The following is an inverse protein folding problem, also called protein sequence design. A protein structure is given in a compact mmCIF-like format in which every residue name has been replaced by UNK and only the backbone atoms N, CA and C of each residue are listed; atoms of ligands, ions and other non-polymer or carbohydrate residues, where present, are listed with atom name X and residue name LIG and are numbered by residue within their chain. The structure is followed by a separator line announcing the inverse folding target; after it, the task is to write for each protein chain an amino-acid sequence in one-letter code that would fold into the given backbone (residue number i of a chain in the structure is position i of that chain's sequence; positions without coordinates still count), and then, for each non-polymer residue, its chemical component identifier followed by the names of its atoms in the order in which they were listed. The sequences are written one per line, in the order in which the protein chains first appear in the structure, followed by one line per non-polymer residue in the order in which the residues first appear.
data_IF_542388867109
#
_entry.id   IF_542388867109
#
_cell.length_a   1.000
_cell.length_b   1.000
_cell.length_c   1.000
_cell.angle_alpha   90.00
_cell.angle_beta   90.00
_cell.angle_gamma   90.00
#
_symmetry.space_group_name_H-M   'P 1'
#
loop_
_entity.id
_entity.type
_entity.pdbx_description
1 polymer ?
#
# COMPACT_ATOMS: atom_id res chain seq x y z
N UNK A 1 43.71 0.33 -20.53
CA UNK A 1 43.81 -1.05 -20.50
C UNK A 1 42.18 -0.97 -22.00
N UNK A 2 41.24 -0.15 -21.77
CA UNK A 2 40.26 0.13 -22.27
C UNK A 2 40.53 0.44 -23.94
N UNK A 3 41.39 1.32 -24.36
CA UNK A 3 41.66 2.09 -25.32
C UNK A 3 42.45 0.88 -26.33
N UNK A 4 42.52 -0.57 -25.63
CA UNK A 4 43.08 -1.28 -26.64
C UNK A 4 41.83 -2.10 -27.00
N UNK A 5 40.81 -2.28 -26.66
CA UNK A 5 39.55 -2.90 -27.15
C UNK A 5 38.64 -2.48 -28.14
N UNK A 6 38.50 -1.41 -27.60
CA UNK A 6 37.66 -0.52 -28.11
C UNK A 6 38.13 0.36 -29.24
N UNK A 7 39.66 0.73 -29.52
CA UNK A 7 39.93 1.69 -29.63
C UNK A 7 39.73 3.02 -30.10
N UNK A 8 39.36 3.35 -28.46
CA UNK A 8 39.54 4.96 -28.17
C UNK A 8 40.34 5.64 -27.72
N UNK A 9 40.77 6.54 -27.84
CA UNK A 9 41.72 7.78 -27.45
C UNK A 9 42.16 7.73 -26.02
N UNK A 10 43.15 7.05 -25.51
CA UNK A 10 43.46 7.47 -23.92
C UNK A 10 43.69 8.57 -23.57
N UNK A 11 43.76 9.61 -24.30
CA UNK A 11 44.10 10.98 -23.94
C UNK A 11 42.33 11.55 -23.18
N UNK A 12 41.61 11.66 -24.27
CA UNK A 12 40.49 11.73 -24.42
C UNK A 12 39.31 10.90 -23.44
N UNK A 13 38.38 11.48 -23.10
CA UNK A 13 37.54 10.54 -22.17
C UNK A 13 36.32 10.31 -23.25
N UNK A 14 36.34 11.16 -23.84
CA UNK A 14 35.04 11.59 -24.98
C UNK A 14 35.76 11.31 -26.28
N UNK A 15 36.07 10.40 -27.29
CA UNK A 15 36.76 9.90 -28.23
C UNK A 15 36.37 10.66 -29.39
N UNK A 16 35.11 10.60 -30.06
CA UNK A 16 34.25 11.04 -30.39
C UNK A 16 33.91 12.41 -30.97
N UNK A 17 33.89 12.87 -29.45
CA UNK A 17 33.68 14.56 -29.34
C UNK A 17 31.77 14.45 -28.92
N UNK A 18 30.98 13.01 -28.81
CA UNK A 18 29.41 13.57 -29.03
C UNK A 18 29.11 13.84 -27.72
N UNK A 19 29.54 13.78 -26.53
CA UNK A 19 29.34 14.34 -25.33
C UNK A 19 28.77 13.61 -24.31
N UNK A 20 29.47 11.93 -24.64
CA UNK A 20 29.04 10.59 -23.65
C UNK A 20 30.96 10.25 -23.41
N UNK A 21 30.96 9.69 -22.25
CA UNK A 21 32.30 9.38 -21.94
C UNK A 21 32.13 7.93 -22.62
N UNK A 22 33.40 7.29 -23.44
CA UNK A 22 33.43 6.16 -23.88
C UNK A 22 33.40 5.12 -22.97
N UNK A 23 33.66 5.37 -21.40
CA UNK A 23 33.65 4.21 -20.37
C UNK A 23 32.02 3.67 -20.47
N UNK A 24 31.05 5.11 -19.96
CA UNK A 24 29.70 5.12 -20.36
C UNK A 24 29.33 4.25 -20.77
N UNK A 25 29.46 4.37 -22.47
CA UNK A 25 29.32 3.94 -23.32
C UNK A 25 29.23 2.34 -23.76
N UNK A 26 30.48 2.19 -23.73
CA UNK A 26 31.31 0.90 -23.64
C UNK A 26 30.74 -0.60 -22.07
N UNK A 27 29.76 0.44 -21.52
CA UNK A 27 29.33 -0.20 -20.26
C UNK A 27 27.83 -0.32 -20.39
N UNK A 28 27.16 0.56 -21.26
CA UNK A 28 25.82 0.57 -22.03
C UNK A 28 25.68 -0.12 -23.19
N UNK A 29 26.45 -0.39 -24.18
CA UNK A 29 26.31 -1.38 -25.13
C UNK A 29 26.47 -0.38 -26.56
N UNK A 30 26.79 0.82 -26.30
CA UNK A 30 27.12 2.07 -27.28
C UNK A 30 28.33 1.85 -28.22
N UNK A 31 28.53 2.66 -29.14
CA UNK A 31 30.33 2.53 -29.80
C UNK A 31 30.85 4.11 -29.61
N UNK A 32 31.90 3.95 -28.59
CA UNK A 32 32.39 5.37 -28.18
C UNK A 32 33.41 5.70 -29.23
N UNK A 33 32.79 5.61 -30.95
CA UNK A 33 33.60 6.14 -32.52
C UNK A 33 33.00 6.77 -32.90
N UNK A 34 31.38 6.38 -32.72
CA UNK A 34 30.02 6.83 -33.44
C UNK A 34 29.67 7.80 -32.48
N UNK A 35 29.20 9.47 -33.39
CA UNK A 35 28.35 10.21 -32.73
C UNK A 35 27.33 9.92 -32.93
N UNK A 36 26.70 8.95 -31.81
CA UNK A 36 25.60 8.64 -31.64
C UNK A 36 24.64 9.65 -30.41
N UNK A 37 25.18 10.28 -29.95
CA UNK A 37 24.18 10.95 -28.53
C UNK A 37 22.85 11.38 -28.90
N UNK A 38 22.61 11.70 -30.19
CA UNK A 38 21.38 12.06 -30.36
C UNK A 38 19.99 10.95 -30.59
N UNK A 39 21.19 9.54 -30.76
CA UNK A 39 20.34 8.33 -30.72
C UNK A 39 19.35 8.13 -29.73
N UNK A 40 18.38 7.21 -29.59
CA UNK A 40 17.29 6.56 -28.86
C UNK A 40 17.29 4.74 -29.18
N UNK A 41 17.97 4.33 -28.60
CA UNK A 41 18.90 3.09 -28.57
C UNK A 41 17.59 1.62 -28.16
N UNK A 42 16.72 2.12 -26.85
CA UNK A 42 15.74 1.43 -26.40
C UNK A 42 14.69 1.74 -27.31
N UNK A 43 14.21 2.68 -27.57
CA UNK A 43 13.01 3.64 -28.20
C UNK A 43 11.72 4.17 -27.02
N UNK A 44 12.73 4.55 -25.72
CA UNK A 44 11.40 5.03 -24.68
C UNK A 44 11.51 6.82 -25.11
N UNK A 45 12.05 7.16 -26.05
CA UNK A 45 11.88 8.43 -26.15
C UNK A 45 12.75 9.60 -25.04
N UNK A 46 14.15 9.37 -24.28
CA UNK A 46 15.16 9.58 -23.90
C UNK A 46 16.53 9.30 -25.31
N UNK A 47 17.21 10.33 -25.41
CA UNK A 47 18.50 10.24 -25.98
C UNK A 47 19.75 9.53 -25.46
N UNK A 48 20.44 8.71 -25.92
CA UNK A 48 21.59 7.85 -25.00
C UNK A 48 22.78 8.88 -24.44
N UNK A 49 22.40 10.35 -24.86
CA UNK A 49 23.03 11.47 -23.88
C UNK A 49 22.31 12.11 -22.89
N UNK A 50 20.82 12.11 -23.13
CA UNK A 50 19.77 12.53 -22.07
C UNK A 50 19.92 11.08 -20.86
N UNK A 51 20.04 9.54 -21.16
CA UNK A 51 20.28 8.75 -20.23
C UNK A 51 21.53 8.64 -19.79
N UNK A 52 22.38 9.16 -20.22
CA UNK A 52 24.04 9.43 -18.88
C UNK A 52 23.58 10.10 -18.33
N UNK A 53 22.98 11.56 -18.84
CA UNK A 53 22.52 12.50 -17.92
C UNK A 53 21.27 12.06 -16.66
N UNK A 54 20.38 11.28 -17.02
CA UNK A 54 19.61 10.77 -15.85
C UNK A 54 20.22 9.54 -14.93
N UNK A 55 21.18 8.67 -15.48
CA UNK A 55 21.35 7.67 -15.03
C UNK A 55 20.71 6.13 -15.21
N UNK A 56 20.12 6.60 -16.91
CA UNK A 56 19.35 5.43 -17.08
C UNK A 56 19.92 4.54 -18.24
N UNK A 57 19.62 3.47 -18.32
CA UNK A 57 20.25 2.43 -19.54
C UNK A 57 19.86 2.29 -20.62
N UNK A 58 20.30 3.07 -22.17
CA UNK A 58 19.92 3.45 -23.25
C UNK A 58 19.36 2.01 -23.77
N UNK A 59 19.78 0.90 -23.36
CA UNK A 59 18.47 -0.44 -23.92
C UNK A 59 17.52 -1.42 -23.26
N UNK A 60 17.00 -0.38 -22.08
CA UNK A 60 16.56 -0.71 -21.41
C UNK A 60 15.43 0.61 -21.21
N UNK A 61 14.35 0.73 -21.89
CA UNK A 61 13.32 1.29 -22.08
C UNK A 61 12.45 1.40 -20.52
N UNK A 62 12.45 0.68 -19.50
CA UNK A 62 11.38 0.31 -18.55
C UNK A 62 12.24 -1.20 -17.48
N UNK A 63 12.93 -0.02 -16.67
CA UNK A 63 14.19 -1.23 -15.58
C UNK A 63 13.18 -1.90 -14.51
N UNK A 64 12.42 -0.89 -13.94
CA UNK A 64 11.58 -1.64 -12.66
C UNK A 64 10.99 -2.61 -13.26
N UNK A 65 9.95 -2.32 -14.45
CA UNK A 65 9.03 -3.00 -15.20
C UNK A 65 7.56 -2.70 -14.68
N UNK A 66 7.04 -1.78 -14.31
CA UNK A 66 6.10 -1.33 -13.92
C UNK A 66 5.13 -0.62 -14.90
N UNK A 67 5.89 -0.49 -15.74
CA UNK A 67 4.47 -0.34 -17.06
C UNK A 67 5.14 1.02 -17.61
N UNK A 68 5.77 2.56 -16.89
CA UNK A 68 6.23 3.61 -17.06
C UNK A 68 7.65 3.40 -18.20
N UNK A 69 8.04 3.78 -19.19
CA UNK A 69 9.42 3.89 -19.78
C UNK A 69 10.01 5.17 -18.97
N UNK A 70 11.46 5.19 -19.12
CA UNK A 70 12.45 6.09 -18.20
C UNK A 70 12.36 7.62 -18.67
N UNK A 71 11.31 7.73 -20.05
CA UNK A 71 11.24 9.27 -20.05
C UNK A 71 10.08 9.97 -19.43
N UNK A 72 8.55 8.98 -19.70
CA UNK A 72 7.56 8.88 -18.85
C UNK A 72 7.71 9.10 -17.12
N UNK A 73 8.73 8.35 -16.76
CA UNK A 73 8.53 8.71 -15.14
C UNK A 73 9.59 9.72 -14.71
N UNK A 74 10.46 10.27 -15.52
CA UNK A 74 11.92 11.67 -15.26
C UNK A 74 10.45 12.52 -15.51
N UNK A 75 9.37 12.27 -16.09
CA UNK A 75 8.25 13.53 -16.69
C UNK A 75 7.80 13.91 -15.56
N UNK A 76 7.43 12.45 -15.03
CA UNK A 76 6.31 12.78 -13.72
C UNK A 76 6.94 13.26 -12.35
N UNK A 77 8.15 12.27 -12.07
CA UNK A 77 9.39 12.40 -10.99
C UNK A 77 9.40 11.38 -10.66
N UNK A 78 8.77 10.66 -10.70
CA UNK A 78 8.91 9.31 -10.22
C UNK A 78 10.39 8.34 -10.44
N UNK A 79 11.02 7.19 -9.41
CA UNK A 79 12.08 6.95 -9.96
C UNK A 79 12.28 5.82 -11.03
N UNK A 80 13.22 5.99 -12.49
CA UNK A 80 13.17 4.91 -12.79
C UNK A 80 13.53 3.42 -12.68
N UNK A 81 13.58 3.26 -11.42
CA UNK A 81 14.23 2.00 -10.85
C UNK A 81 13.81 1.39 -9.24
N UNK A 82 12.45 2.19 -9.54
CA UNK A 82 11.85 1.85 -7.85
C UNK A 82 10.27 2.29 -8.38
N UNK A 83 9.84 0.85 -8.67
CA UNK A 83 8.50 0.63 -9.54
C UNK A 83 7.12 1.37 -8.65
N UNK A 84 7.28 2.10 -7.11
CA UNK A 84 6.61 2.23 -6.08
C UNK A 84 7.20 3.57 -5.54
N UNK A 85 7.26 4.38 -5.98
CA UNK A 85 8.50 5.74 -5.40
C UNK A 85 7.98 6.77 -4.31
N UNK A 86 6.83 6.03 -3.88
CA UNK A 86 6.11 6.66 -2.66
C UNK A 86 5.79 5.58 -1.49
N UNK A 87 6.08 4.53 -1.49
CA UNK A 87 6.38 3.20 -0.99
C UNK A 87 4.59 2.77 -0.08
N UNK A 88 3.84 3.20 -0.89
CA UNK A 88 2.40 2.73 -0.66
C UNK A 88 1.98 1.36 -0.73
N UNK A 89 2.48 0.49 -1.99
CA UNK A 89 2.15 -0.68 -1.88
C UNK A 89 1.48 -0.73 -3.42
N UNK A 90 1.01 0.60 -4.26
CA UNK A 90 0.78 0.77 -5.46
C UNK A 90 1.61 1.24 -6.47
N UNK A 91 2.17 0.04 -7.83
CA UNK A 91 3.16 0.98 -8.34
C UNK A 91 2.25 2.49 -9.19
N UNK A 92 3.84 2.96 -9.48
CA UNK A 92 3.08 4.10 -10.29
C UNK A 92 2.84 4.27 -11.20
N UNK A 93 2.28 3.65 -12.13
CA UNK A 93 1.63 3.04 -13.48
C UNK A 93 0.43 3.10 -13.14
N UNK A 94 -0.25 1.84 -12.12
CA UNK A 94 -1.57 1.73 -11.32
C UNK A 94 -2.08 3.01 -11.07
N UNK A 95 -0.99 3.76 -9.78
CA UNK A 95 -1.70 5.23 -9.47
C UNK A 95 -2.04 6.07 -10.37
N UNK A 96 -1.08 6.43 -11.42
CA UNK A 96 -1.24 7.34 -12.22
C UNK A 96 -2.38 7.11 -13.43
N UNK A 97 -2.67 5.90 -14.13
CA UNK A 97 -3.34 5.46 -14.81
C UNK A 97 -4.54 4.62 -14.62
N UNK A 98 -4.80 4.23 -13.87
CA UNK A 98 -5.93 2.86 -13.09
C UNK A 98 -6.35 3.91 -12.47
N UNK A 99 -5.50 4.75 -11.36
CA UNK A 99 -6.73 4.93 -10.09
C UNK A 99 -6.54 6.64 -10.23
N UNK A 100 -5.80 7.31 -10.64
CA UNK A 100 -5.91 8.71 -10.64
C UNK A 100 -5.54 9.50 -9.49
N UNK A 101 -4.41 8.41 -8.45
CA UNK A 101 -3.82 8.74 -7.63
C UNK A 101 -2.26 9.66 -7.79
N UNK A 102 -1.68 9.85 -6.87
CA UNK A 102 -0.26 10.86 -7.25
C UNK A 102 0.88 9.49 -6.62
N UNK A 103 1.34 9.04 -7.79
CA UNK A 103 2.72 8.19 -7.69
C UNK A 103 4.04 8.66 -6.54
N UNK A 104 3.65 10.16 -6.07
CA UNK A 104 4.72 10.70 -4.88
C UNK A 104 3.96 10.97 -4.02
N UNK A 105 2.61 10.71 -3.65
CA UNK A 105 2.01 10.68 -2.25
C UNK A 105 1.00 10.01 -2.12
N UNK A 106 1.69 8.72 -1.01
CA UNK A 106 1.22 7.35 -0.40
C UNK A 106 -0.50 7.82 0.18
N UNK A 107 -0.73 9.39 0.25
CA UNK A 107 -2.47 9.15 0.65
C UNK A 107 -3.01 10.57 -0.25
N UNK A 108 -3.43 10.05 -1.32
CA UNK A 108 -3.52 11.12 -2.35
C UNK A 108 -4.87 12.02 -1.74
N UNK A 109 -5.55 11.97 -0.58
CA UNK A 109 -6.24 13.15 -0.45
C UNK A 109 -6.41 13.18 0.55
N UNK A 110 -5.45 13.04 1.29
CA UNK A 110 -5.06 13.67 2.55
C UNK A 110 -5.84 13.24 4.27
N UNK A 111 -7.06 12.34 3.99
CA UNK A 111 -7.63 11.69 5.02
C UNK A 111 -7.10 11.07 5.97
N UNK A 112 -5.60 10.16 5.69
CA UNK A 112 -4.80 9.41 6.99
C UNK A 112 -4.62 7.86 6.57
N UNK A 113 -5.45 7.70 5.26
CA UNK A 113 -5.71 5.99 4.64
C UNK A 113 -4.76 6.35 3.82
N UNK A 114 -3.96 4.93 3.52
CA UNK A 114 -2.71 4.68 2.38
C UNK A 114 -3.84 4.84 0.70
N UNK A 115 -3.26 5.18 0.07
CA UNK A 115 -4.37 4.78 -1.18
C UNK A 115 -4.29 3.69 -1.63
N UNK A 116 -3.20 2.60 -1.40
CA UNK A 116 -3.18 1.42 -1.29
C UNK A 116 -4.35 0.46 -0.73
N UNK A 117 -4.69 0.82 0.59
CA UNK A 117 -5.33 0.30 1.54
C UNK A 117 -7.00 0.64 1.28
N UNK A 118 -7.25 1.84 0.81
CA UNK A 118 -8.22 2.34 0.06
C UNK A 118 -8.69 1.27 -1.24
N UNK A 119 -7.62 1.06 -2.00
CA UNK A 119 -7.92 0.28 -3.51
C UNK A 119 -8.39 -1.25 -2.72
N UNK A 120 -7.46 -1.56 -1.80
CA UNK A 120 -7.86 -3.47 -1.11
C UNK A 120 -9.49 -3.25 -0.70
N UNK A 121 -9.70 -1.88 0.20
CA UNK A 121 -10.96 -2.17 0.88
C UNK A 121 -12.38 -1.78 0.15
N UNK A 122 -11.85 -1.21 -1.47
CA UNK A 122 -12.42 -1.09 -2.62
C UNK A 122 -13.53 0.46 -1.81
N UNK A 123 -12.41 1.30 -1.33
CA UNK A 123 -13.09 2.43 -1.28
C UNK A 123 -12.25 3.76 -2.38
N UNK A 124 -12.32 4.28 -1.84
CA UNK A 124 -12.16 5.63 -3.57
C UNK A 124 -11.30 6.58 -2.88
N UNK A 125 -9.48 6.13 -3.30
CA UNK A 125 -8.67 6.51 -2.17
C UNK A 125 -8.62 9.09 -3.20
N UNK A 126 -9.23 8.94 -3.80
CA UNK A 126 -9.36 10.30 -3.96
C UNK A 126 -10.96 11.16 -3.37
N UNK A 127 -11.56 10.23 -2.39
CA UNK A 127 -12.42 11.13 -1.66
C UNK A 127 -12.29 10.80 -0.40
N UNK A 128 -11.77 11.98 0.24
CA UNK A 128 -11.26 11.56 2.19
C UNK A 128 -12.56 12.36 2.75
N UNK A 129 -13.64 11.79 2.38
CA UNK A 129 -15.03 11.92 3.52
C UNK A 129 -16.17 10.97 2.80
N UNK A 130 -17.11 11.37 3.58
CA UNK A 130 -18.38 10.21 3.55
C UNK A 130 -17.97 8.81 3.63
N UNK A 131 -18.83 7.76 3.03
CA UNK A 131 -18.24 6.44 3.25
C UNK A 131 -16.84 6.28 3.15
N UNK A 132 -16.16 6.62 2.13
CA UNK A 132 -15.37 6.41 1.25
C UNK A 132 -14.21 6.63 2.64
N UNK A 133 -14.25 8.33 3.05
CA UNK A 133 -12.92 8.63 3.71
C UNK A 133 -12.60 8.15 5.09
N UNK A 134 -11.93 8.32 5.51
CA UNK A 134 -11.33 7.94 7.15
C UNK A 134 -12.73 8.18 8.45
N UNK A 135 -12.98 9.24 8.35
CA UNK A 135 -14.27 8.75 9.23
C UNK A 135 -16.01 8.35 8.70
N UNK A 136 -15.68 7.60 7.62
CA UNK A 136 -16.71 6.79 6.88
C UNK A 136 -17.30 5.10 7.92
N UNK A 137 -18.16 4.83 7.53
CA UNK A 137 -18.41 3.80 8.53
C UNK A 137 -19.51 2.71 7.66
N UNK A 138 -18.92 2.50 6.22
CA UNK A 138 -19.89 1.54 5.78
C UNK A 138 -20.81 0.46 6.06
N UNK A 139 -20.31 -0.15 6.84
CA UNK A 139 -20.66 -1.37 7.43
C UNK A 139 -21.77 -1.47 8.41
N UNK A 140 -21.21 -0.09 8.69
CA UNK A 140 -22.35 0.51 10.29
C UNK A 140 -22.39 -0.49 11.35
N UNK A 141 -20.94 -0.88 11.76
CA UNK A 141 -20.58 -2.04 13.18
C UNK A 141 -19.90 -0.36 14.07
N UNK A 142 -19.81 0.56 13.60
CA UNK A 142 -19.64 1.73 14.95
C UNK A 142 -17.60 1.70 15.00
N UNK A 143 -17.15 1.30 13.62
CA UNK A 143 -15.57 1.47 13.63
C UNK A 143 -15.92 2.18 12.51
N UNK A 144 -14.73 3.40 12.47
CA UNK A 144 -14.83 4.01 11.37
C UNK A 144 -13.76 3.35 10.39
N UNK A 145 -13.44 3.44 8.94
CA UNK A 145 -12.64 3.26 8.16
C UNK A 145 -10.90 3.39 8.67
N UNK A 146 -10.59 4.64 9.40
CA UNK A 146 -9.48 4.69 10.35
C UNK A 146 -9.25 3.87 11.25
N UNK A 147 -10.10 3.47 11.61
CA UNK A 147 -9.90 2.53 13.36
C UNK A 147 -9.52 1.03 12.07
N UNK A 148 -10.73 0.68 11.60
CA UNK A 148 -10.74 -0.43 10.83
C UNK A 148 -9.20 -0.84 10.31
N UNK A 149 -8.68 0.50 9.42
CA UNK A 149 -7.88 -0.05 9.12
C UNK A 149 -6.69 0.45 10.30
N UNK A 150 -6.52 0.60 11.72
CA UNK A 150 -5.87 0.48 12.42
C UNK A 150 -5.80 -1.37 13.16
N UNK A 151 -7.40 -1.52 13.07
CA UNK A 151 -7.13 -2.62 13.43
C UNK A 151 -7.10 -4.24 12.84
N UNK A 152 -6.99 -3.68 11.43
CA UNK A 152 -6.72 -4.85 9.99
C UNK A 152 -7.83 -5.49 9.83
N UNK A 153 -9.56 -4.85 9.84
CA UNK A 153 -10.51 -5.32 9.82
C UNK A 153 -11.10 -4.89 8.17
N UNK A 154 -11.94 -5.63 7.65
CA UNK A 154 -12.64 -4.81 6.54
C UNK A 154 -14.05 -3.93 6.57
N UNK A 155 -13.78 -2.79 6.12
CA UNK A 155 -14.64 -1.82 6.60
C UNK A 155 -15.61 -1.84 5.68
N UNK A 156 -16.34 -3.14 4.73
CA UNK A 156 -17.57 -3.23 4.37
C UNK A 156 -18.05 -4.67 4.84
N UNK A 157 -17.33 -5.40 5.90
CA UNK A 157 -17.80 -6.56 6.50
C UNK A 157 -17.91 -6.18 7.87
N UNK A 158 -18.99 -6.18 8.35
CA UNK A 158 -19.13 -5.66 10.18
C UNK A 158 -18.84 -6.94 11.22
N UNK A 159 -18.03 -8.15 10.43
CA UNK A 159 -17.92 -9.57 11.09
C UNK A 159 -17.16 -10.08 10.28
N UNK A 160 -15.48 -9.26 10.47
CA UNK A 160 -14.02 -9.39 9.69
C UNK A 160 -14.22 -11.06 9.88
N UNK A 161 -13.98 -11.85 11.10
CA UNK A 161 -13.78 -13.47 10.87
C UNK A 161 -14.55 -14.11 10.92
N UNK A 162 -16.13 -13.78 11.19
CA UNK A 162 -17.42 -14.28 10.44
C UNK A 162 -17.36 -15.44 11.67
N UNK A 163 -17.40 -15.15 12.82
CA UNK A 163 -17.70 -15.32 14.63
C UNK A 163 -19.15 -15.08 14.79
N UNK A 164 -19.73 -14.05 14.22
CA UNK A 164 -20.99 -13.78 15.13
C UNK A 164 -21.44 -12.57 15.38
N UNK A 165 -20.01 -11.74 16.20
CA UNK A 165 -19.90 -10.76 16.68
C UNK A 165 -19.21 -9.70 15.69
N UNK A 166 -19.71 -8.36 15.96
CA UNK A 166 -19.02 -7.30 14.92
C UNK A 166 -17.76 -6.90 15.44
N UNK A 167 -17.19 -6.28 14.56
CA UNK A 167 -15.61 -5.80 14.90
C UNK A 167 -15.88 -4.77 16.09
N UNK A 168 -16.45 -3.77 15.47
CA UNK A 168 -16.94 -2.94 16.77
C UNK A 168 -17.00 -2.99 18.16
N UNK A 169 -18.05 -3.77 18.12
CA UNK A 169 -18.44 -4.56 19.42
C UNK A 169 -17.11 -5.58 20.10
N UNK A 170 -16.54 -6.21 19.26
CA UNK A 170 -15.52 -6.90 19.96
C UNK A 170 -13.98 -6.01 20.26
N UNK A 171 -13.94 -4.75 19.99
CA UNK A 171 -13.27 -4.26 19.74
C UNK A 171 -13.57 -3.08 21.49
N UNK A 172 -14.76 -2.84 21.03
CA UNK A 172 -14.97 -2.14 22.05
C UNK A 172 -15.46 -2.40 23.61
N UNK A 173 -14.86 -3.90 23.84
CA UNK A 173 -15.17 -5.25 24.46
C UNK A 173 -13.91 -5.77 24.42
N UNK A 174 -12.50 -5.59 24.22
CA UNK A 174 -11.26 -6.42 24.11
C UNK A 174 -10.80 -7.15 24.00
N UNK A 175 -11.83 -7.56 23.03
CA UNK A 175 -11.78 -9.00 22.24
C UNK A 175 -11.21 -8.43 20.56
N UNK A 176 -9.97 -9.65 20.06
CA UNK A 176 -9.96 -9.21 18.71
C UNK A 176 -10.66 -9.53 17.55
N UNK A 177 -11.16 -9.00 16.73
CA UNK A 177 -11.45 -8.81 15.97
C UNK A 177 -11.22 -9.97 14.59
N UNK A 178 -9.69 -10.14 14.62
CA UNK A 178 -9.60 -10.97 13.35
C UNK A 178 -9.50 -12.39 13.85
N UNK A 179 -9.68 -12.82 15.21
CA UNK A 179 -9.55 -14.31 16.02
C UNK A 179 -11.08 -14.90 16.23
N UNK A 180 -11.88 -15.80 15.76
CA UNK A 180 -12.84 -16.50 15.99
C UNK A 180 -12.77 -17.28 17.46
N UNK A 181 -13.28 -15.94 18.43
CA UNK A 181 -12.99 -16.34 19.71
C UNK A 181 -14.98 -16.28 20.46
N UNK A 182 -16.05 -15.92 19.29
CA UNK A 182 -17.18 -16.25 19.84
C UNK A 182 -17.35 -17.48 21.25
N UNK A 183 -16.68 -18.76 20.79
CA UNK A 183 -16.49 -19.80 21.82
C UNK A 183 -16.00 -19.53 23.30
N UNK A 184 -15.23 -18.61 23.28
CA UNK A 184 -14.77 -18.36 24.83
C UNK A 184 -15.70 -17.64 25.59
N UNK A 185 -15.21 -17.76 26.75
CA UNK A 185 -15.80 -17.36 28.20
C UNK A 185 -14.61 -16.48 28.64
N UNK A 186 -14.58 -15.47 28.64
CA UNK A 186 -13.17 -14.31 29.14
C UNK A 186 -12.96 -14.14 30.48
N UNK A 187 -14.31 -14.02 31.35
CA UNK A 187 -14.21 -13.51 32.71
C UNK A 187 -14.53 -14.85 33.11
N UNK A 188 -14.91 -15.75 32.98
CA UNK A 188 -15.60 -17.58 33.46
C UNK A 188 -16.62 -17.28 34.11
N UNK A 189 -17.75 -16.79 33.80
CA UNK A 189 -19.09 -16.51 34.68
C UNK A 189 -20.00 -18.34 34.16
N UNK A 190 -19.70 -18.55 33.06
CA UNK A 190 -20.09 -19.40 31.34
C UNK A 190 -21.11 -19.22 30.88
N UNK A 191 -21.02 -18.10 30.40
CA UNK A 191 -21.40 -17.42 28.95
C UNK A 191 -20.32 -17.20 27.95
N UNK A 192 -20.65 -17.71 27.12
CA UNK A 192 -19.47 -17.13 25.82
C UNK A 192 -19.81 -16.03 25.29
N UNK A 193 -18.23 -15.58 25.01
CA UNK A 193 -18.23 -14.52 24.17
C UNK A 193 -19.42 -13.81 23.17
N UNK A 194 -19.93 -14.56 22.53
CA UNK A 194 -21.17 -14.70 21.32
C UNK A 194 -22.59 -14.63 22.16
N UNK A 195 -22.73 -15.39 23.32
CA UNK A 195 -23.93 -15.30 24.31
C UNK A 195 -23.87 -13.88 24.72
N UNK A 196 -23.08 -13.14 25.20
CA UNK A 196 -22.70 -12.12 26.33
C UNK A 196 -23.56 -11.04 24.94
N UNK A 197 -22.28 -11.21 23.73
CA UNK A 197 -23.11 -10.15 22.44
C UNK A 197 -24.22 -10.30 22.12
N UNK A 198 -25.38 -11.49 22.28
CA UNK A 198 -26.21 -11.66 22.26
C UNK A 198 -27.54 -10.99 23.55
N UNK A 199 -26.63 -11.12 24.80
CA UNK A 199 -27.67 -10.51 25.56
C UNK A 199 -27.01 -9.23 26.13
N UNK A 200 -25.83 -8.68 25.80
CA UNK A 200 -25.60 -7.28 26.14
C UNK A 200 -24.77 -7.04 27.52
N UNK A 201 -24.35 -8.20 27.59
CA UNK A 201 -23.04 -8.03 28.79
C UNK A 201 -21.95 -8.12 28.38
N UNK A 202 -20.77 -7.60 29.90
CA UNK A 202 -19.46 -7.74 28.99
C UNK A 202 -18.77 -8.79 29.61
N UNK A 203 -18.12 -9.39 28.65
CA UNK A 203 -17.24 -10.71 28.37
C UNK A 203 -15.99 -10.21 29.18
N UNK A 204 -15.85 -8.98 29.94
CA UNK A 204 -14.69 -8.54 31.07
C UNK A 204 -15.08 -8.27 31.98
N UNK A 205 -16.38 -8.83 32.45
CA UNK A 205 -16.81 -8.66 33.74
C UNK A 205 -18.14 -9.53 34.20
N UNK A 206 -18.10 -11.01 34.90
CA UNK A 206 -18.77 -11.63 35.20
C UNK A 206 -20.28 -11.49 36.16
N UNK A 207 -20.20 -10.30 36.27
CA UNK A 207 -21.29 -9.61 36.90
C UNK A 207 -21.84 -8.07 36.49
N UNK A 208 -22.27 -7.63 35.35
CA UNK A 208 -22.52 -6.57 34.44
C UNK A 208 -23.38 -5.45 35.13
N UNK A 209 -24.12 -5.97 35.41
CA UNK A 209 -25.27 -5.20 36.67
C UNK A 209 -24.75 -4.70 38.17
N UNK A 210 -23.57 -5.44 38.41
CA UNK A 210 -23.45 -5.36 39.83
C UNK A 210 -24.05 -5.83 40.52
N UNK A 211 -24.95 -6.44 41.00
CA UNK A 211 -26.03 -7.00 41.86
C UNK A 211 -25.38 -8.15 42.89
N UNK A 212 -24.71 -8.65 42.35
CA UNK A 212 -23.67 -10.00 43.15
C UNK A 212 -24.49 -11.20 42.84
N UNK A 213 -24.50 -11.16 41.15
CA UNK A 213 -25.45 -12.51 40.71
C UNK A 213 -24.47 -12.44 39.65
N UNK A 214 -23.99 -13.82 38.93
CA UNK A 214 -23.13 -13.79 37.71
C UNK A 214 -24.11 -13.61 36.65
N UNK A 215 -23.73 -13.21 35.54
CA UNK A 215 -24.42 -13.13 34.20
C UNK A 215 -25.11 -14.23 33.84
N UNK A 216 -24.11 -15.48 33.33
CA UNK A 216 -24.03 -17.01 32.63
C UNK A 216 -25.27 -17.61 33.84
N UNK A 217 -25.22 -16.86 35.21
CA UNK A 217 -26.37 -17.79 36.40
C UNK A 217 -27.83 -16.87 35.84
N UNK A 218 -27.68 -15.49 35.95
CA UNK A 218 -28.73 -14.58 35.57
C UNK A 218 -29.47 -15.10 33.77
N UNK A 219 -28.87 -15.66 33.74
CA UNK A 219 -29.09 -16.13 31.65
C UNK A 219 -29.86 -17.23 32.08
N UNK A 220 -29.19 -18.45 32.83
CA UNK A 220 -29.48 -19.77 32.83
C UNK A 220 -31.18 -19.92 33.73
N UNK A 221 -31.15 -18.75 34.80
CA UNK A 221 -32.56 -18.89 35.41
C UNK A 221 -33.81 -17.33 34.80
N UNK A 222 -33.20 -17.26 33.68
CA UNK A 222 -34.50 -16.05 32.89
C UNK A 222 -34.39 -14.71 33.89
N UNK A 223 -33.39 -14.32 34.72
CA UNK A 223 -33.51 -13.30 34.78
C UNK A 223 -32.38 -11.82 34.15
N UNK A 224 -32.68 -11.23 34.21
CA UNK A 224 -31.95 -9.67 33.35
C UNK A 224 -30.60 -9.60 33.93
N UNK A 225 -29.67 -9.92 33.29
CA UNK A 225 -27.86 -9.59 33.65
C UNK A 225 -27.27 -8.11 33.56
#
# INVERSE_FOLDING_TARGET
AESVLHGTDPLSADTDADGMDDAWEVANGLDPLLDDADGDADGDGLTNLQEQGYGTNPQHADPDGDGFADDEEIALGTDPFDADSDNDGLDDYAEAVTYGTNPLDPDSDDDGLLDRWEVDAGLDPLIGTGDDGASGDPDADNLNNLQEYGYGTDPREADTDGDGMSDGWEVANGLDPQTNDAAGDTDGDGLANLQEHGCGTDPQDADTDGDGMPDGWEVENGLDP
#
